data_IF_171544431165
#
_entry.id   IF_171544431165
#
_cell.length_a   1.000
_cell.length_b   1.000
_cell.length_c   1.000
_cell.angle_alpha   90.00
_cell.angle_beta   90.00
_cell.angle_gamma   90.00
#
_symmetry.space_group_name_H-M   'P 1'
#
loop_
_entity.id
_entity.type
_entity.pdbx_description
1 polymer ?
#
# COMPACT_ATOMS: atom_id res chain seq x y z
N UNK A 1 -12.52 10.63 -10.61
CA UNK A 1 -11.93 11.46 -10.37
C UNK A 1 -11.22 12.07 -10.93
N UNK A 2 -11.15 13.48 -10.87
CA UNK A 2 -10.16 14.16 -12.00
C UNK A 2 -8.58 14.50 -11.20
N UNK A 3 -8.15 15.09 -11.80
CA UNK A 3 -6.75 16.03 -11.38
C UNK A 3 -6.64 16.85 -10.31
N UNK A 4 -7.41 17.55 -10.39
CA UNK A 4 -8.14 18.67 -9.26
C UNK A 4 -8.43 17.57 -8.11
N UNK A 5 -9.33 17.14 -8.15
CA UNK A 5 -9.83 16.23 -6.95
C UNK A 5 -8.53 14.99 -6.48
N UNK A 6 -7.83 14.84 -7.21
CA UNK A 6 -6.52 13.83 -6.50
C UNK A 6 -5.76 14.87 -6.10
N UNK A 7 -5.42 15.89 -6.10
CA UNK A 7 -4.77 17.18 -5.39
C UNK A 7 -5.36 17.43 -4.15
N UNK A 8 -6.54 17.79 -3.89
CA UNK A 8 -7.22 18.07 -3.26
C UNK A 8 -7.19 16.99 -1.84
N UNK A 9 -7.23 16.01 -2.71
CA UNK A 9 -7.12 14.77 -1.63
C UNK A 9 -5.89 14.54 -1.15
N UNK A 10 -4.70 14.60 -1.91
CA UNK A 10 -3.06 15.05 -1.49
C UNK A 10 -3.19 15.95 -0.36
N UNK A 11 -4.03 17.50 -0.54
CA UNK A 11 -3.81 18.19 0.17
C UNK A 11 -4.83 17.91 1.78
N UNK A 12 -5.39 17.46 1.56
CA UNK A 12 -6.38 16.67 2.82
C UNK A 12 -5.12 15.82 3.36
N UNK A 13 -4.42 14.91 3.30
CA UNK A 13 -3.74 13.96 3.42
C UNK A 13 -2.55 14.93 4.83
N UNK A 14 -2.23 15.76 3.61
CA UNK A 14 -0.99 16.67 4.21
C UNK A 14 -1.62 17.28 5.35
N UNK A 15 -3.28 18.04 5.48
CA UNK A 15 -3.72 18.41 6.53
C UNK A 15 -4.22 17.64 7.57
N UNK A 16 -5.08 16.36 7.29
CA UNK A 16 -5.04 15.24 8.14
C UNK A 16 -3.70 14.85 9.13
N UNK A 17 -2.78 14.83 8.08
CA UNK A 17 -1.66 14.65 8.97
C UNK A 17 -1.13 15.26 9.51
N UNK A 18 -1.07 16.46 9.66
CA UNK A 18 -0.63 17.78 10.21
C UNK A 18 -1.38 17.76 11.47
N UNK A 19 -2.79 17.86 11.40
CA UNK A 19 -3.36 17.78 13.06
C UNK A 19 -3.68 16.45 13.47
N UNK A 20 -3.36 15.42 13.20
CA UNK A 20 -2.62 14.12 14.07
C UNK A 20 -1.64 13.54 13.86
N UNK A 21 -0.38 14.82 13.86
CA UNK A 21 1.35 14.24 13.76
C UNK A 21 1.62 13.15 14.79
N UNK A 22 1.13 13.50 15.88
CA UNK A 22 1.61 12.67 16.73
C UNK A 22 1.51 11.08 17.00
N UNK A 23 -0.32 10.76 16.64
CA UNK A 23 -0.48 10.06 16.13
C UNK A 23 -0.16 8.98 15.07
N UNK A 24 0.32 9.68 13.65
CA UNK A 24 0.59 9.60 12.60
C UNK A 24 2.54 9.04 12.54
N UNK A 25 3.08 9.74 13.79
CA UNK A 25 4.60 9.43 13.82
C UNK A 25 4.00 7.87 14.96
N UNK A 26 3.56 8.02 15.83
CA UNK A 26 3.70 6.80 16.47
C UNK A 26 3.06 5.48 15.99
N UNK A 27 2.20 5.75 14.77
CA UNK A 27 1.75 4.71 14.14
C UNK A 27 2.93 4.25 13.59
N UNK A 28 3.50 5.04 12.62
CA UNK A 28 4.49 4.69 11.70
C UNK A 28 5.73 3.91 12.72
N UNK A 29 6.07 4.12 13.59
CA UNK A 29 7.30 3.71 14.52
C UNK A 29 6.56 2.31 14.53
N UNK A 30 5.59 2.18 15.30
CA UNK A 30 4.97 0.62 15.43
C UNK A 30 5.02 0.13 14.74
N UNK A 31 4.31 0.17 13.26
CA UNK A 31 4.73 0.06 11.77
C UNK A 31 5.72 -0.68 11.55
N UNK A 32 7.38 0.41 11.60
CA UNK A 32 8.84 -0.17 11.54
C UNK A 32 8.82 -1.23 12.71
N UNK A 33 8.93 -0.99 13.26
CA UNK A 33 9.19 -1.76 15.11
C UNK A 33 8.33 -3.30 14.24
N UNK A 34 7.65 -3.46 14.09
CA UNK A 34 6.72 -4.83 14.13
C UNK A 34 6.98 -5.50 13.13
N UNK A 35 6.93 -4.53 11.45
CA UNK A 35 7.41 -5.26 10.49
C UNK A 35 8.98 -6.08 10.36
N UNK A 36 9.44 -4.79 11.04
CA UNK A 36 11.17 -5.34 10.72
C UNK A 36 11.85 -6.55 11.93
N UNK A 37 10.82 -6.29 12.95
CA UNK A 37 11.59 -7.03 14.37
C UNK A 37 12.24 -8.27 14.04
N UNK A 38 11.33 -9.10 13.11
CA UNK A 38 11.85 -10.97 12.51
C UNK A 38 13.35 -10.66 11.91
N UNK A 39 13.34 -9.33 10.88
CA UNK A 39 14.44 -9.95 10.48
C UNK A 39 15.64 -9.20 10.78
N UNK A 40 15.50 -7.96 12.14
CA UNK A 40 16.08 -7.72 12.83
C UNK A 40 16.82 -8.53 14.26
N UNK A 41 16.07 -9.19 14.73
CA UNK A 41 16.14 -10.53 15.58
C UNK A 41 17.01 -11.22 14.77
N UNK A 42 17.11 -12.19 14.16
CA UNK A 42 17.91 -13.12 13.02
C UNK A 42 19.51 -12.33 13.08
N UNK A 43 19.07 -11.07 12.64
CA UNK A 43 20.70 -9.99 12.55
C UNK A 43 21.07 -10.11 13.94
N UNK A 44 20.73 -9.73 14.42
CA UNK A 44 21.22 -9.17 15.97
C UNK A 44 21.76 -10.51 16.79
N UNK A 45 20.96 -11.79 16.64
CA UNK A 45 21.45 -12.67 17.68
C UNK A 45 22.50 -13.58 16.50
N UNK A 46 23.60 -13.53 17.72
CA UNK A 46 24.52 -14.00 16.87
C UNK A 46 24.58 -16.12 16.54
N UNK A 47 23.35 -16.77 15.80
CA UNK A 47 22.97 -17.46 15.62
C UNK A 47 23.70 -17.74 14.34
N UNK A 48 24.06 -18.38 13.66
CA UNK A 48 24.86 -18.82 12.67
C UNK A 48 23.77 -19.56 11.79
N UNK A 49 22.78 -20.00 11.24
CA UNK A 49 22.21 -21.02 11.06
C UNK A 49 21.03 -20.39 9.77
N UNK A 50 21.04 -21.01 8.80
CA UNK A 50 20.77 -20.38 7.38
C UNK A 50 18.92 -20.71 7.79
N UNK A 51 18.44 -21.79 8.49
CA UNK A 51 17.01 -21.54 8.73
C UNK A 51 16.73 -20.69 9.35
N UNK A 52 17.43 -20.47 10.28
CA UNK A 52 16.99 -19.07 11.38
C UNK A 52 17.08 -17.93 10.19
N UNK A 53 17.74 -17.78 9.88
CA UNK A 53 17.68 -16.13 8.94
C UNK A 53 16.39 -16.39 7.96
N UNK A 54 16.35 -17.83 6.88
CA UNK A 54 14.97 -17.97 6.28
C UNK A 54 13.78 -17.28 7.06
N UNK A 55 13.59 -18.12 7.81
CA UNK A 55 12.62 -17.93 9.20
C UNK A 55 12.15 -16.29 9.64
N UNK A 56 13.35 -15.62 9.95
CA UNK A 56 13.08 -14.32 10.08
C UNK A 56 13.10 -13.67 9.14
N UNK A 57 13.38 -14.08 7.60
CA UNK A 57 12.81 -13.00 6.61
C UNK A 57 11.12 -14.06 5.82
N UNK A 58 10.72 -14.72 6.48
CA UNK A 58 9.31 -15.17 6.15
C UNK A 58 8.48 -14.47 6.88
N UNK A 59 9.02 -14.35 8.46
CA UNK A 59 8.68 -13.62 9.62
C UNK A 59 8.29 -12.54 9.34
N UNK A 60 9.25 -11.69 8.37
CA UNK A 60 9.15 -10.17 8.07
C UNK A 60 8.34 -9.79 7.37
N UNK A 61 7.93 -10.82 5.89
CA UNK A 61 7.30 -10.79 5.12
C UNK A 61 5.26 -11.09 5.57
N UNK A 62 4.94 -11.74 6.52
CA UNK A 62 3.84 -11.58 7.26
C UNK A 62 3.96 -10.80 8.36
N UNK A 63 4.49 -10.28 8.93
CA UNK A 63 4.71 -9.19 10.09
C UNK A 63 4.75 -7.31 9.49
N UNK A 64 5.24 -7.48 7.79
CA UNK A 64 5.19 -5.98 7.34
C UNK A 64 3.79 -6.18 6.57
N UNK A 65 3.18 -7.11 6.21
CA UNK A 65 2.16 -7.66 5.49
C UNK A 65 0.98 -6.56 6.85
N UNK A 66 0.89 -7.57 7.78
CA UNK A 66 -0.20 -7.70 9.16
C UNK A 66 -0.05 -6.12 9.32
N UNK A 67 1.13 -5.63 9.72
CA UNK A 67 1.97 -4.29 10.22
C UNK A 67 1.00 -3.38 9.25
N UNK A 68 1.18 -3.44 8.42
CA UNK A 68 0.69 -2.86 6.93
C UNK A 68 -0.71 -2.63 7.15
N UNK A 69 -1.82 -3.70 7.01
CA UNK A 69 -2.98 -3.63 7.25
C UNK A 69 -3.24 -3.43 8.62
N UNK A 70 -2.58 -3.13 9.54
CA UNK A 70 -3.04 -2.60 10.72
C UNK A 70 -2.69 -1.15 10.82
N UNK A 71 -1.55 -0.12 10.16
CA UNK A 71 -1.45 1.07 9.38
C UNK A 71 -2.56 1.56 9.10
N UNK A 72 -3.21 0.88 7.93
CA UNK A 72 -3.80 1.56 6.93
C UNK A 72 -5.57 1.58 8.05
N UNK A 73 -5.89 0.98 8.82
CA UNK A 73 -6.99 0.50 9.87
C UNK A 73 -6.60 2.11 10.78
N UNK A 74 -5.66 2.23 11.22
CA UNK A 74 -5.42 3.09 12.09
C UNK A 74 -5.98 4.58 11.18
N UNK A 75 -4.91 4.54 10.18
CA UNK A 75 -5.39 5.74 9.04
C UNK A 75 -7.01 6.10 8.70
N UNK A 76 -7.58 4.85 8.55
CA UNK A 76 -9.02 4.82 8.51
C UNK A 76 -9.78 5.39 9.53
N UNK A 77 -9.74 4.94 10.94
CA UNK A 77 -10.07 5.31 12.07
C UNK A 77 -10.03 7.31 11.94
N UNK A 78 -8.63 7.46 11.99
CA UNK A 78 -7.93 8.83 11.96
C UNK A 78 -9.27 9.52 11.04
N UNK A 79 -9.30 9.29 10.01
CA UNK A 79 -9.78 9.45 8.89
C UNK A 79 -11.15 9.66 8.92
N UNK A 80 -12.23 8.74 10.01
CA UNK A 80 -13.13 8.70 10.41
C UNK A 80 -13.55 9.54 11.47
N UNK A 81 -12.59 10.51 12.50
CA UNK A 81 -12.34 11.00 13.24
C UNK A 81 -12.55 10.12 14.94
N UNK A 82 -12.07 8.89 14.59
CA UNK A 82 -11.86 7.99 15.58
C UNK A 82 -10.60 8.44 16.13
N UNK A 83 -10.12 7.95 18.01
CA UNK A 83 -9.60 7.94 18.41
C UNK A 83 -8.39 6.48 18.16
N UNK A 84 -7.17 6.89 17.27
CA UNK A 84 -6.87 5.48 16.83
C UNK A 84 -5.97 5.29 18.03
N UNK A 85 -5.88 4.23 19.02
CA UNK A 85 -5.44 3.96 20.50
C UNK A 85 -4.28 2.67 19.42
N UNK A 86 -3.40 2.55 20.67
CA UNK A 86 -2.14 1.32 20.63
C UNK A 86 -3.32 -0.02 20.26
N UNK A 87 -4.05 0.06 21.50
CA UNK A 87 -4.97 -1.22 21.35
C UNK A 87 -5.47 -2.02 19.84
N UNK A 88 -6.25 -0.68 19.33
CA UNK A 88 -6.60 -0.71 18.33
C UNK A 88 -5.56 -1.26 17.40
N UNK A 89 -4.63 -0.42 17.28
CA UNK A 89 -3.42 -1.21 16.35
C UNK A 89 -3.02 -2.48 16.16
N UNK A 90 -3.11 -2.68 17.55
CA UNK A 90 -2.63 -4.51 17.52
C UNK A 90 -3.89 -5.30 17.65
N UNK A 91 -4.96 -5.34 17.75
CA UNK A 91 -6.15 -5.62 17.57
C UNK A 91 -6.56 -6.06 15.58
N UNK A 92 -5.95 -4.57 15.28
CA UNK A 92 -6.06 -4.98 13.65
C UNK A 92 -5.32 -5.47 13.01
N UNK A 93 -3.63 -5.41 13.67
CA UNK A 93 -2.38 -6.42 13.27
C UNK A 93 -2.77 -8.02 13.32
N UNK A 94 -2.95 -8.90 14.64
CA UNK A 94 -3.91 -9.76 14.92
C UNK A 94 -4.61 -9.81 13.74
N UNK A 95 -5.55 -9.28 13.24
CA UNK A 95 -7.23 -9.76 13.06
C UNK A 95 -6.68 -10.02 11.18
N UNK A 96 -5.50 -9.00 11.13
CA UNK A 96 -5.10 -9.14 9.27
C UNK A 96 -3.18 -9.42 9.29
N UNK A 97 -2.87 -10.20 10.21
CA UNK A 97 -1.55 -10.74 9.99
C UNK A 97 -1.22 -11.61 8.77
N UNK A 98 -2.36 -12.89 8.88
CA UNK A 98 -2.01 -13.37 7.50
C UNK A 98 -2.63 -12.70 6.65
N UNK A 99 -3.59 -12.07 6.45
CA UNK A 99 -4.52 -11.93 5.04
C UNK A 99 -3.26 -11.10 4.51
N UNK A 100 -2.62 -10.06 5.60
CA UNK A 100 -1.84 -8.68 4.84
C UNK A 100 -0.10 -9.46 4.35
N UNK A 101 0.16 -10.65 4.98
CA UNK A 101 1.28 -11.49 4.92
C UNK A 101 0.72 -11.91 3.26
N UNK A 102 -0.14 -12.40 3.32
CA UNK A 102 -0.63 -13.28 1.67
C UNK A 102 -0.62 -11.77 1.03
N UNK A 103 -0.87 -10.83 0.79
CA UNK A 103 -1.32 -9.54 0.29
C UNK A 103 0.01 -9.33 0.21
N UNK A 104 1.31 -9.17 0.98
CA UNK A 104 2.64 -8.53 0.82
C UNK A 104 3.36 -10.08 0.19
N UNK A 105 3.23 -11.05 0.11
CA UNK A 105 3.69 -12.06 -0.96
C UNK A 105 3.43 -11.74 -2.21
N UNK A 106 2.05 -11.80 -2.62
CA UNK A 106 1.34 -11.87 -4.22
C UNK A 106 1.85 -10.61 -4.41
N UNK A 107 1.91 -9.35 -3.68
CA UNK A 107 2.32 -7.94 -4.34
C UNK A 107 3.73 -8.29 -4.60
N UNK A 108 4.73 -8.82 -3.57
CA UNK A 108 5.85 -9.00 -4.19
C UNK A 108 6.05 -10.19 -5.55
N UNK A 109 5.65 -11.13 -5.39
CA UNK A 109 4.95 -12.45 -6.73
C UNK A 109 4.89 -11.35 -7.87
N UNK A 110 4.24 -10.28 -8.07
CA UNK A 110 3.55 -9.68 -9.20
C UNK A 110 5.08 -8.64 -9.88
N UNK A 111 5.27 -8.25 -8.83
CA UNK A 111 6.99 -7.51 -9.46
C UNK A 111 7.76 -8.96 -9.90
N UNK A 112 7.94 -9.76 -8.84
CA UNK A 112 9.03 -10.44 -9.25
C UNK A 112 9.00 -11.16 -10.64
N UNK A 113 7.46 -11.51 -11.21
CA UNK A 113 7.32 -12.32 -12.21
C UNK A 113 7.66 -11.26 -13.37
N UNK A 114 6.88 -9.91 -13.59
CA UNK A 114 7.12 -8.64 -13.96
C UNK A 114 8.63 -8.60 -14.29
N UNK A 115 9.28 -8.23 -13.90
CA UNK A 115 11.23 -8.13 -13.82
C UNK A 115 12.32 -9.38 -14.05
N UNK A 116 11.58 -10.58 -13.58
CA UNK A 116 11.78 -11.56 -14.72
C UNK A 116 11.22 -11.71 -16.26
N UNK A 117 9.96 -11.18 -16.42
CA UNK A 117 9.62 -11.28 -17.80
C UNK A 117 10.63 -10.28 -18.60
N UNK A 118 10.88 -8.94 -17.87
CA UNK A 118 11.88 -8.01 -18.62
C UNK A 118 13.33 -8.77 -18.80
N UNK A 119 13.98 -9.00 -17.97
CA UNK A 119 14.83 -9.75 -17.66
C UNK A 119 15.28 -10.74 -18.85
N UNK A 120 14.45 -11.73 -18.80
CA UNK A 120 14.48 -12.90 -20.00
C UNK A 120 14.38 -11.93 -21.15
N UNK A 121 13.50 -11.47 -21.25
CA UNK A 121 13.23 -10.45 -22.64
C UNK A 121 14.57 -10.02 -23.30
N UNK A 122 15.59 -9.43 -22.30
CA UNK A 122 16.98 -8.91 -22.61
C UNK A 122 17.68 -9.80 -23.28
N UNK A 123 17.56 -11.23 -23.48
CA UNK A 123 18.08 -12.11 -23.39
C UNK A 123 18.13 -12.47 -25.20
N UNK A 124 16.82 -11.51 -25.85
CA UNK A 124 16.63 -11.94 -27.37
C UNK A 124 16.96 -10.52 -27.96
N UNK A 125 17.75 -10.30 -29.31
CA UNK A 125 17.94 -9.05 -30.00
C UNK A 125 16.89 -9.42 -31.25
N UNK A 126 15.37 -9.23 -30.80
CA UNK A 126 14.29 -8.93 -31.94
C UNK A 126 13.47 -7.98 -31.42
N UNK A 127 12.90 -7.27 -32.53
CA UNK A 127 11.63 -6.26 -32.43
C UNK A 127 10.80 -6.28 -31.80
N UNK A 128 9.99 -7.69 -31.73
CA UNK A 128 8.86 -8.37 -30.96
C UNK A 128 9.11 -8.13 -29.66
N UNK A 129 11.00 -8.69 -29.48
CA UNK A 129 10.80 -8.66 -27.69
C UNK A 129 11.24 -7.09 -27.23
N UNK A 130 11.47 -6.39 -28.09
CA UNK A 130 11.63 -4.80 -27.43
C UNK A 130 10.19 -4.12 -26.98
N UNK A 131 9.29 -4.07 -28.21
CA UNK A 131 8.03 -3.99 -27.80
C UNK A 131 7.38 -4.75 -26.69
N UNK A 132 7.76 -6.00 -26.36
CA UNK A 132 7.07 -6.75 -25.23
C UNK A 132 7.99 -6.25 -23.80
N UNK A 133 9.33 -5.90 -24.14
CA UNK A 133 9.66 -5.17 -22.57
C UNK A 133 8.53 -3.92 -22.24
N UNK A 134 8.52 -3.06 -23.24
CA UNK A 134 7.87 -1.88 -23.39
C UNK A 134 6.23 -2.09 -22.18
N UNK A 135 5.53 -3.20 -23.13
CA UNK A 135 4.36 -4.32 -22.10
C UNK A 135 4.81 -4.19 -20.54
N UNK A 136 5.80 -4.96 -20.46
CA UNK A 136 6.21 -5.56 -19.33
C UNK A 136 6.33 -4.29 -17.67
N UNK A 137 6.51 -3.44 -18.30
CA UNK A 137 7.16 -1.90 -17.84
C UNK A 137 5.98 -1.07 -17.43
N UNK A 138 5.07 -0.93 -18.62
CA UNK A 138 3.45 -0.95 -18.53
C UNK A 138 2.62 -1.39 -17.44
N UNK A 139 3.07 -3.03 -17.31
CA UNK A 139 2.92 -3.77 -16.35
C UNK A 139 3.53 -3.51 -15.22
N UNK A 140 4.05 -3.34 -14.94
CA UNK A 140 4.92 -2.69 -13.11
C UNK A 140 4.52 -1.86 -12.56
N UNK A 141 3.65 -0.30 -14.07
CA UNK A 141 3.09 1.03 -13.37
C UNK A 141 1.79 0.40 -13.37
N UNK A 142 1.12 -0.60 -14.16
CA UNK A 142 -0.32 -0.81 -13.90
C UNK A 142 0.17 -1.56 -12.30
N UNK A 143 0.61 -2.63 -11.84
CA UNK A 143 0.80 -3.23 -10.50
C UNK A 143 1.16 -2.87 -9.51
N UNK A 144 1.91 -1.74 -9.53
CA UNK A 144 1.88 -0.66 -8.67
C UNK A 144 0.72 0.19 -8.40
N UNK A 145 0.17 0.77 -9.19
CA UNK A 145 -0.81 1.20 -9.42
C UNK A 145 -2.17 0.84 -8.35
N UNK A 146 -2.03 -0.73 -8.98
CA UNK A 146 -2.86 -1.38 -8.03
C UNK A 146 -2.47 -1.55 -6.38
N UNK A 147 -1.31 -1.64 -6.39
CA UNK A 147 -1.08 -1.89 -4.81
C UNK A 147 -1.26 -0.75 -4.26
N UNK A 148 -1.30 0.27 -4.79
CA UNK A 148 -1.70 2.16 -3.58
C UNK A 148 -3.42 1.37 -2.92
N UNK A 149 -4.22 0.71 -3.80
CA UNK A 149 -5.54 0.36 -3.23
C UNK A 149 -5.51 -0.80 -2.66
N UNK A 150 -5.10 -1.74 -2.70
CA UNK A 150 -5.29 -3.41 -2.17
C UNK A 150 -5.49 -3.06 -0.41
N UNK A 151 -4.17 -2.36 0.11
CA UNK A 151 -4.55 -2.77 1.60
C UNK A 151 -5.83 -1.60 2.32
N UNK A 152 -6.10 -0.89 1.18
CA UNK A 152 -7.30 -0.06 1.90
C UNK A 152 -8.73 -0.81 1.70
N UNK A 153 -9.05 -1.41 0.58
CA UNK A 153 -9.85 -2.42 0.42
C UNK A 153 -9.82 -3.18 1.48
N UNK A 154 -8.60 -3.71 1.79
CA UNK A 154 -8.32 -5.16 2.77
C UNK A 154 -9.37 -4.80 4.21
N UNK A 155 -9.01 -3.46 4.46
CA UNK A 155 -8.95 -2.49 5.77
C UNK A 155 -10.32 -1.99 5.90
N UNK A 156 -11.33 -1.40 4.94
CA UNK A 156 -12.24 -0.49 4.48
C UNK A 156 -13.56 -1.45 4.99
N UNK A 157 -13.08 -2.84 3.92
CA UNK A 157 -14.33 -3.79 3.78
C UNK A 157 -14.00 -5.25 4.40
N UNK A 158 -12.97 -5.48 5.42
CA UNK A 158 -12.75 -6.75 5.39
C UNK A 158 -12.66 -7.69 5.06
N UNK A 159 -12.26 -7.72 3.52
CA UNK A 159 -12.68 -8.64 2.28
C UNK A 159 -11.57 -9.73 2.47
N UNK A 160 -11.32 -10.85 1.65
CA UNK A 160 -10.48 -11.52 1.28
C UNK A 160 -9.29 -11.13 0.65
N UNK A 161 -7.94 -11.46 0.68
CA UNK A 161 -6.95 -11.01 -0.46
C UNK A 161 -7.23 -10.95 -1.57
N UNK A 162 -7.53 -11.82 -2.12
CA UNK A 162 -7.61 -12.10 -3.98
C UNK A 162 -8.40 -11.10 -4.12
N UNK A 163 -9.93 -10.68 -3.40
CA UNK A 163 -11.16 -9.85 -3.34
C UNK A 163 -10.40 -8.26 -3.63
N UNK A 164 -9.51 -8.31 -2.72
CA UNK A 164 -8.86 -7.08 -2.74
C UNK A 164 -7.87 -6.82 -3.62
N UNK A 165 -7.32 -7.39 -4.32
CA UNK A 165 -6.55 -7.40 -5.42
C UNK A 165 -7.71 -6.95 -6.87
N UNK A 166 -8.50 -8.11 -6.82
CA UNK A 166 -9.32 -7.66 -7.94
C UNK A 166 -10.44 -6.44 -7.88
N UNK A 167 -10.83 -6.02 -7.01
CA UNK A 167 -11.44 -4.83 -6.66
C UNK A 167 -10.24 -3.69 -6.84
N UNK A 168 -9.12 -3.29 -6.08
CA UNK A 168 -7.71 -2.50 -6.81
C UNK A 168 -7.53 -2.52 -7.91
N UNK A 169 -7.14 -3.98 -8.73
CA UNK A 169 -7.30 -3.54 -10.25
C UNK A 169 -8.41 -3.65 -11.03
N UNK A 170 -9.60 -3.52 -10.61
CA UNK A 170 -10.92 -2.43 -11.64
C UNK A 170 -10.86 -1.40 -11.41
N UNK A 171 -11.09 -0.72 -10.06
CA UNK A 171 -10.53 0.63 -9.69
C UNK A 171 -9.31 1.44 -10.27
N UNK A 172 -8.20 0.78 -10.37
CA UNK A 172 -7.37 1.22 -11.17
C UNK A 172 -7.37 1.20 -12.52
N UNK A 173 -7.69 0.59 -13.30
CA UNK A 173 -8.36 0.75 -14.68
C UNK A 173 -9.38 1.69 -15.10
N UNK A 174 -10.76 1.91 -14.05
CA UNK A 174 -11.80 2.63 -14.42
C UNK A 174 -11.33 4.51 -13.69
N UNK A 175 -10.34 4.17 -12.94
CA UNK A 175 -9.95 5.64 -12.79
C UNK A 175 -8.61 5.66 -12.98
N UNK A 176 -7.92 5.26 -14.13
CA UNK A 176 -6.72 5.66 -14.61
C UNK A 176 -5.90 6.40 -14.62
N UNK A 177 -6.80 7.65 -14.75
CA UNK A 177 -6.03 9.31 -14.34
C UNK A 177 -5.55 9.43 -12.62
N UNK A 178 -7.10 9.07 -12.09
CA UNK A 178 -6.45 9.48 -10.38
C UNK A 178 -5.93 8.15 -10.05
N UNK A 179 -5.86 6.90 -10.42
CA UNK A 179 -4.63 6.18 -10.15
C UNK A 179 -3.23 6.13 -10.19
N UNK A 180 -2.96 6.72 -11.86
CA UNK A 180 -1.63 7.62 -11.82
C UNK A 180 -1.18 8.49 -11.26
N UNK A 181 -2.07 9.56 -10.84
CA UNK A 181 -1.99 10.68 -10.18
C UNK A 181 -0.97 10.30 -8.58
N UNK A 182 -2.12 9.30 -7.94
CA UNK A 182 -1.63 8.75 -6.84
C UNK A 182 -0.72 8.18 -6.49
N UNK A 183 -0.48 7.14 -7.60
CA UNK A 183 0.84 6.51 -7.58
C UNK A 183 2.33 7.47 -7.66
N UNK A 184 2.49 8.67 -9.00
CA UNK A 184 3.04 9.66 -9.06
C UNK A 184 3.28 10.54 -7.71
N UNK A 185 2.51 10.35 -7.01
CA UNK A 185 2.08 11.78 -5.92
C UNK A 185 3.17 10.66 -4.49
N UNK A 186 2.80 9.13 -4.72
CA UNK A 186 3.14 8.33 -3.67
C UNK A 186 4.52 8.12 -3.48
N UNK A 187 5.04 8.11 -5.53
CA UNK A 187 6.48 7.80 -5.56
C UNK A 187 7.16 9.24 -5.34
N UNK A 188 6.71 10.46 -5.37
CA UNK A 188 7.50 11.71 -5.27
C UNK A 188 7.81 11.81 -3.80
N UNK A 189 6.47 11.08 -2.84
CA UNK A 189 6.67 11.32 -0.99
C UNK A 189 7.88 10.16 -1.06
N UNK A 190 7.93 9.23 -1.63
CA UNK A 190 8.94 8.27 -0.74
C UNK A 190 10.38 8.75 -1.26
N UNK A 191 10.59 9.19 -2.62
CA UNK A 191 11.88 9.56 -3.28
C UNK A 191 12.42 10.82 -2.26
N UNK A 192 11.51 11.96 -1.92
CA UNK A 192 11.77 13.23 -1.18
C UNK A 192 11.79 12.48 0.45
N UNK A 193 11.25 11.26 0.70
CA UNK A 193 11.47 11.10 2.20
C UNK A 193 13.25 10.40 2.01
N UNK A 194 13.61 9.94 1.15
CA UNK A 194 14.55 9.28 1.19
C UNK A 194 16.40 10.42 1.13
N UNK A 195 15.59 11.39 0.04
CA UNK A 195 16.60 12.50 0.03
C UNK A 195 16.59 13.09 1.33
N UNK A 196 15.90 13.49 2.17
CA UNK A 196 15.69 14.34 3.78
C UNK A 196 16.23 13.53 4.30
N UNK A 197 16.22 12.00 4.64
CA UNK A 197 16.79 11.32 5.52
C UNK A 197 15.70 10.53 6.50
N UNK A 198 16.69 10.90 7.72
CA UNK A 198 15.75 9.95 8.89
C UNK A 198 14.32 10.67 9.65
N UNK A 199 13.70 11.88 9.44
CA UNK A 199 13.06 12.16 9.36
C UNK A 199 11.74 12.19 9.00
N UNK A 200 11.87 12.03 7.76
CA UNK A 200 10.50 11.60 6.92
C UNK A 200 10.38 9.88 6.90
N UNK A 201 11.15 8.95 6.85
CA UNK A 201 11.20 7.26 6.88
C UNK A 201 10.41 7.29 8.55
N UNK A 202 10.22 8.23 9.71
CA UNK A 202 9.24 7.84 10.50
C UNK A 202 7.86 7.99 10.05
N UNK A 203 7.69 8.77 9.06
CA UNK A 203 6.07 9.52 9.02
C UNK A 203 5.80 9.07 7.50
N UNK A 204 6.46 8.55 6.87
CA UNK A 204 6.45 7.74 5.43
C UNK A 204 5.42 7.22 4.52
N UNK A 205 4.78 6.29 5.82
CA UNK A 205 4.17 5.15 5.98
C UNK A 205 2.94 5.12 6.18
N UNK A 206 2.87 5.83 7.24
CA UNK A 206 1.63 6.16 7.81
C UNK A 206 0.84 7.22 6.75
N UNK A 207 1.54 8.27 6.47
CA UNK A 207 1.03 9.46 4.95
C UNK A 207 0.53 9.01 3.64
N UNK A 208 1.49 7.92 3.41
CA UNK A 208 0.83 7.02 2.23
C UNK A 208 -0.18 6.18 2.47
N UNK A 209 -0.56 5.84 3.72
CA UNK A 209 -1.88 4.86 4.42
C UNK A 209 -2.99 6.36 4.21
N UNK A 210 -2.80 7.07 4.90
CA UNK A 210 -3.67 8.59 4.50
C UNK A 210 -4.23 9.00 3.39
N UNK A 211 -3.23 9.10 2.39
CA UNK A 211 -3.30 9.38 1.17
C UNK A 211 -3.81 8.35 0.69
N UNK A 212 -3.75 7.13 0.42
CA UNK A 212 -4.29 6.14 -0.34
C UNK A 212 -5.87 5.69 0.66
N UNK A 213 -6.19 5.96 1.43
CA UNK A 213 -7.30 5.43 2.39
C UNK A 213 -8.58 6.55 1.91
N UNK A 214 -7.80 8.31 1.57
CA UNK A 214 -8.60 9.12 1.60
C UNK A 214 -8.76 9.04 -0.23
N UNK A 215 -8.05 8.83 -0.92
CA UNK A 215 -7.95 8.50 -2.83
C UNK A 215 -8.87 7.33 -2.82
N UNK A 216 -9.28 6.61 -2.00
CA UNK A 216 -10.06 5.42 -2.14
C UNK A 216 -11.52 6.11 -2.05
N UNK A 217 -12.15 6.22 -0.22
CA UNK A 217 -13.10 7.16 -0.55
C UNK A 217 -13.43 8.05 -1.40
N UNK A 218 -12.53 9.09 -1.75
CA UNK A 218 -12.92 9.80 -2.38
C UNK A 218 -13.21 9.05 -4.16
N UNK A 219 -13.06 8.44 -4.11
CA UNK A 219 -13.11 7.55 -5.40
C UNK A 219 -14.51 6.88 -5.55
N UNK A 220 -14.78 6.38 -3.84
CA UNK A 220 -16.25 4.97 -3.67
C UNK A 220 -17.48 6.02 -3.63
N UNK A 221 -17.15 7.33 -3.26
CA UNK A 221 -18.36 8.17 -3.06
C UNK A 221 -19.24 8.48 -4.17
N UNK A 222 -17.91 8.65 -5.63
CA UNK A 222 -18.58 8.72 -6.65
C UNK A 222 -19.36 7.28 -7.43
N UNK A 223 -18.89 6.19 -7.06
CA UNK A 223 -19.49 5.11 -7.39
C UNK A 223 -21.29 5.00 -6.45
N UNK A 224 -20.99 5.53 -4.85
CA UNK A 224 -22.28 5.42 -4.48
C UNK A 224 -22.92 6.54 -5.10
N UNK A 225 -22.83 7.67 -5.05
CA UNK A 225 -23.59 9.03 -6.13
C UNK A 225 -24.57 8.05 -7.48
N UNK A 226 -23.53 7.88 -8.16
CA UNK A 226 -23.95 7.01 -9.40
C UNK A 226 -24.88 5.66 -9.22
N UNK A 227 -24.51 4.58 -8.21
CA UNK A 227 -25.83 3.91 -8.07
C UNK A 227 -27.36 4.52 -7.41
N UNK A 228 -27.05 5.81 -6.58
CA UNK A 228 -27.91 6.35 -5.95
C UNK A 228 -28.87 6.66 -6.87
N UNK A 229 -28.17 7.67 -7.87
CA UNK A 229 -29.41 7.98 -8.96
C UNK A 229 -29.93 7.31 -9.96
N UNK A 230 -29.45 5.68 -10.11
CA UNK A 230 -30.32 4.78 -10.50
C UNK A 230 -31.66 4.30 -9.83
N UNK A 231 -31.29 3.65 -8.82
CA UNK A 231 -32.29 3.64 -7.91
C UNK A 231 -33.89 4.44 -7.50
N UNK A 232 -33.23 5.85 -7.98
CA UNK A 232 -34.73 6.71 -7.59
C UNK A 232 -34.95 7.19 -8.97
N UNK A 233 -34.63 6.82 -9.87
CA UNK A 233 -34.85 6.68 -11.23
C UNK A 233 -35.84 5.43 -12.04
N UNK A 234 -36.09 5.10 -11.41
CA UNK A 234 -37.08 3.66 -11.07
C UNK A 234 -38.42 3.49 -10.66
#
# INVERSE_FOLDING_TARGET
MGFAQSWQVFIEALKTSYHNLGRVMLTNFLWFGVSFAPILAVTYIPFENVWFFLAGALGTVITFGGATAALHSSMNQIIAGEEATLKEFWFSFKKFLARGGVLTFLGGLGFALLIFNIWFSTNYSSKIVFFLIGFWLWGIVYWYSVLQFVFPFLTQQDIKPILAIKRAGLISLDNVLASFVILVLSTAVIILSIILGAPLIIFTASFLALLQNLALRGIMVKYEQEAGTVEEGE
#
